data_IF_416709003671
#
_entry.id   IF_416709003671
#
_cell.length_a   1.000
_cell.length_b   1.000
_cell.length_c   1.000
_cell.angle_alpha   90.00
_cell.angle_beta   90.00
_cell.angle_gamma   90.00
#
_symmetry.space_group_name_H-M   'P 1'
#
loop_
_entity.id
_entity.type
_entity.pdbx_description
1 polymer ?
#
# COMPACT_ATOMS: atom_id res chain seq x y z
N UNK A 1 -11.50 15.35 -12.90
CA UNK A 1 -11.29 14.54 -11.86
C UNK A 1 -11.37 12.60 -12.64
N UNK A 2 -11.18 11.59 -12.53
CA UNK A 2 -11.89 11.12 -13.09
C UNK A 2 -12.80 9.74 -12.32
N UNK A 3 -13.94 9.40 -12.91
CA UNK A 3 -14.62 8.13 -12.24
C UNK A 3 -14.16 7.41 -11.67
N UNK A 4 -14.78 5.91 -10.80
CA UNK A 4 -13.95 5.11 -10.39
C UNK A 4 -13.59 3.95 -11.69
N UNK A 5 -14.27 3.90 -12.58
CA UNK A 5 -14.60 3.37 -13.66
C UNK A 5 -13.52 3.79 -15.08
N UNK A 6 -13.37 4.91 -15.08
CA UNK A 6 -12.22 5.79 -16.16
C UNK A 6 -10.54 5.33 -14.88
N UNK A 7 -10.73 5.51 -14.19
CA UNK A 7 -9.63 4.87 -13.33
C UNK A 7 -8.88 3.82 -13.57
N UNK A 8 -10.06 2.59 -13.13
CA UNK A 8 -9.78 1.68 -12.86
C UNK A 8 -9.48 0.89 -14.78
N UNK A 9 -9.81 1.18 -15.95
CA UNK A 9 -10.15 1.09 -17.33
C UNK A 9 -8.31 1.94 -17.48
N UNK A 10 -7.89 2.99 -17.35
CA UNK A 10 -7.02 4.05 -17.20
C UNK A 10 -6.05 3.45 -16.64
N UNK A 11 -5.69 3.02 -15.50
CA UNK A 11 -4.53 2.60 -14.67
C UNK A 11 -4.36 1.20 -15.33
N UNK A 12 -5.74 0.26 -15.79
CA UNK A 12 -5.23 -1.36 -16.90
C UNK A 12 -4.83 -1.02 -17.46
N UNK A 13 -4.76 -0.22 -18.46
CA UNK A 13 -3.96 0.02 -19.64
C UNK A 13 -2.82 0.83 -19.84
N UNK A 14 -2.85 1.81 -18.96
CA UNK A 14 -1.40 2.31 -18.28
C UNK A 14 -0.16 0.86 -18.23
N UNK A 15 -0.40 0.45 -17.09
CA UNK A 15 0.45 -0.68 -16.36
C UNK A 15 0.63 -1.95 -17.96
N UNK A 16 -0.59 -2.11 -18.63
CA UNK A 16 -0.17 -3.09 -19.66
C UNK A 16 0.15 -2.58 -21.01
N UNK A 17 0.64 -1.63 -21.10
CA UNK A 17 1.55 -0.70 -22.30
C UNK A 17 1.90 -1.81 -22.76
N UNK A 18 3.00 -3.11 -23.11
CA UNK A 18 3.43 -3.99 -23.85
C UNK A 18 2.33 -4.28 -24.48
N UNK A 19 1.64 -4.48 -24.76
CA UNK A 19 0.23 -5.13 -25.48
C UNK A 19 -1.37 -4.30 -25.45
N UNK A 20 -1.64 -3.63 -26.13
CA UNK A 20 -3.07 -3.55 -26.21
C UNK A 20 -4.43 -4.60 -25.99
N UNK A 21 -4.86 -4.16 -24.91
CA UNK A 21 -5.62 -4.93 -24.40
C UNK A 21 -6.86 -5.32 -25.03
N UNK A 22 -7.84 -6.08 -25.04
CA UNK A 22 -9.37 -6.17 -25.80
C UNK A 22 -10.12 -6.07 -24.26
N UNK A 23 -11.32 -4.94 -25.12
CA UNK A 23 -12.23 -4.75 -23.78
C UNK A 23 -12.79 -6.09 -23.07
N UNK A 24 -12.59 -6.59 -23.79
CA UNK A 24 -13.09 -8.72 -22.75
C UNK A 24 -11.89 -8.62 -21.83
N UNK A 25 -10.70 -8.34 -21.99
CA UNK A 25 -9.36 -8.27 -20.97
C UNK A 25 -9.84 -7.42 -20.02
N UNK A 26 -9.66 -5.77 -20.53
CA UNK A 26 -10.50 -4.97 -19.35
C UNK A 26 -11.90 -5.60 -18.30
N UNK A 27 -12.67 -5.82 -18.94
CA UNK A 27 -13.73 -6.86 -18.25
C UNK A 27 -13.45 -7.08 -17.18
N UNK A 28 -12.58 -8.35 -17.83
CA UNK A 28 -12.15 -9.47 -16.62
C UNK A 28 -10.93 -8.82 -15.67
N UNK A 29 -10.06 -7.78 -15.91
CA UNK A 29 -8.85 -7.43 -15.29
C UNK A 29 -9.80 -6.25 -13.88
N UNK A 30 -10.73 -5.23 -14.61
CA UNK A 30 -11.35 -4.11 -13.89
C UNK A 30 -12.37 -4.55 -13.20
N UNK A 31 -13.18 -5.51 -12.79
CA UNK A 31 -14.03 -6.64 -12.73
C UNK A 31 -15.50 -5.29 -13.20
N UNK A 32 -15.31 -5.13 -14.23
CA UNK A 32 -17.00 -4.64 -14.44
C UNK A 32 -17.37 -5.29 -15.96
N UNK A 33 -18.64 -4.87 -16.29
CA UNK A 33 -19.49 -5.17 -17.48
C UNK A 33 -18.55 -4.62 -18.55
N UNK A 34 -18.68 -5.70 -19.58
CA UNK A 34 -18.42 -5.25 -21.28
C UNK A 34 -19.34 -4.13 -21.71
N UNK A 35 -20.41 -4.05 -21.38
CA UNK A 35 -21.04 -2.58 -21.43
C UNK A 35 -20.77 -1.60 -20.79
N UNK A 36 -20.20 -1.45 -19.27
CA UNK A 36 -19.76 -0.45 -19.08
C UNK A 36 -17.92 -0.26 -19.29
N UNK A 37 -17.13 -1.20 -19.62
CA UNK A 37 -15.95 -1.43 -20.50
C UNK A 37 -16.42 -0.35 -21.63
N UNK A 38 -16.84 -0.79 -22.07
CA UNK A 38 -17.12 -0.25 -24.05
C UNK A 38 -17.71 1.10 -23.53
N UNK A 39 -18.37 1.94 -22.68
CA UNK A 39 -18.94 3.32 -22.59
C UNK A 39 -18.33 4.36 -22.08
N UNK A 40 -17.23 3.21 -20.85
CA UNK A 40 -15.82 3.96 -20.07
C UNK A 40 -14.47 4.05 -21.28
N UNK A 41 -14.34 3.26 -22.06
CA UNK A 41 -13.37 3.45 -23.16
C UNK A 41 -13.87 4.39 -24.17
N UNK A 42 -14.83 4.58 -24.36
CA UNK A 42 -15.56 5.57 -25.53
C UNK A 42 -15.07 6.52 -25.01
N UNK A 43 -16.20 7.12 -23.71
CA UNK A 43 -15.72 8.41 -22.78
C UNK A 43 -14.06 8.96 -22.74
N UNK A 44 -13.39 7.82 -22.51
CA UNK A 44 -12.01 8.32 -22.13
C UNK A 44 -11.17 8.40 -23.73
N UNK A 45 -11.58 8.05 -24.28
CA UNK A 45 -11.11 8.45 -26.10
C UNK A 45 -11.34 9.62 -26.54
N UNK A 46 -12.99 9.58 -26.22
CA UNK A 46 -13.42 11.37 -26.58
C UNK A 46 -13.02 12.06 -25.47
N UNK A 47 -12.54 12.12 -24.75
CA UNK A 47 -12.18 13.33 -23.99
C UNK A 47 -9.99 13.35 -23.68
N UNK A 48 -9.47 12.68 -24.79
CA UNK A 48 -8.12 12.20 -25.52
C UNK A 48 -7.45 11.59 -24.42
N UNK A 49 -8.06 10.93 -23.33
CA UNK A 49 -7.38 10.32 -22.21
C UNK A 49 -6.89 8.56 -22.95
N UNK A 50 -7.21 8.39 -23.73
CA UNK A 50 -7.03 7.15 -24.61
C UNK A 50 -6.75 7.46 -26.08
N UNK A 51 -5.91 6.36 -26.85
CA UNK A 51 -5.92 6.81 -28.16
C UNK A 51 -5.26 5.15 -29.12
N UNK A 52 -6.00 4.75 -29.72
CA UNK A 52 -5.63 3.78 -30.40
C UNK A 52 -5.06 2.24 -29.31
N UNK A 53 -6.09 2.34 -28.03
CA UNK A 53 -5.99 1.40 -26.99
C UNK A 53 -5.07 2.16 -26.42
N UNK A 54 -4.32 3.08 -26.09
CA UNK A 54 -2.85 3.09 -25.29
C UNK A 54 -3.44 4.33 -24.69
N UNK A 55 -2.85 4.67 -23.53
CA UNK A 55 -2.78 6.03 -22.82
C UNK A 55 -2.07 7.51 -23.34
N UNK A 56 -2.93 7.88 -23.15
CA UNK A 56 -1.92 9.58 -23.90
C UNK A 56 -1.52 10.58 -22.80
N UNK A 57 -0.35 11.28 -23.32
CA UNK A 57 0.04 11.99 -22.41
C UNK A 57 -0.37 13.16 -21.57
N UNK A 58 -2.11 13.35 -21.95
CA UNK A 58 -3.31 13.90 -20.86
C UNK A 58 -3.70 12.81 -20.38
N UNK A 59 -3.72 11.64 -20.84
CA UNK A 59 -3.88 10.42 -19.59
C UNK A 59 -3.18 10.05 -18.21
N UNK A 60 -1.87 10.14 -18.85
CA UNK A 60 -0.86 10.14 -17.76
C UNK A 60 -1.09 11.34 -17.04
N UNK A 61 -1.35 12.32 -17.09
CA UNK A 61 -1.60 13.31 -16.32
C UNK A 61 -2.68 13.06 -15.35
N UNK A 62 -3.85 12.75 -16.18
CA UNK A 62 -5.16 12.80 -14.96
C UNK A 62 -4.77 11.14 -14.28
N UNK A 63 -3.95 10.22 -14.39
CA UNK A 63 -3.84 9.33 -13.36
C UNK A 63 -2.42 9.77 -12.26
N UNK A 64 -2.24 10.78 -12.02
CA UNK A 64 -0.47 11.48 -12.09
C UNK A 64 -1.09 12.02 -10.03
N UNK A 65 -2.45 12.22 -9.72
CA UNK A 65 -3.24 12.38 -8.94
C UNK A 65 -3.44 11.06 -8.24
N UNK A 66 -2.92 10.06 -8.49
CA UNK A 66 -3.93 8.59 -8.22
C UNK A 66 -2.74 8.30 -7.59
N UNK A 67 -0.86 8.43 -8.32
CA UNK A 67 -0.11 7.76 -7.82
C UNK A 67 0.16 8.02 -6.76
N UNK A 68 0.84 6.89 -6.24
CA UNK A 68 1.51 6.28 -4.37
C UNK A 68 3.07 7.01 -4.98
N UNK A 69 3.17 7.38 -4.22
CA UNK A 69 4.58 8.68 -4.08
C UNK A 69 5.95 7.49 -3.31
N UNK A 70 5.05 7.57 -2.09
CA UNK A 70 6.09 6.96 -0.79
C UNK A 70 5.75 5.78 -0.19
N UNK A 71 6.12 5.20 0.90
CA UNK A 71 6.31 4.30 1.93
C UNK A 71 6.34 5.07 2.87
N UNK A 72 5.74 4.49 4.09
CA UNK A 72 6.24 4.76 5.72
C UNK A 72 6.05 3.06 6.37
N UNK A 73 7.05 2.39 6.61
CA UNK A 73 7.07 1.57 7.42
C UNK A 73 7.33 1.51 8.90
N UNK A 74 6.33 1.40 9.82
CA UNK A 74 6.36 1.44 11.56
C UNK A 74 7.10 0.74 12.19
N UNK A 75 8.05 0.31 12.50
CA UNK A 75 9.11 -0.95 12.80
C UNK A 75 9.55 -0.17 14.25
N UNK A 76 9.23 0.87 15.19
CA UNK A 76 9.33 1.36 16.25
C UNK A 76 9.01 0.56 17.63
N UNK A 77 8.27 -0.86 17.76
CA UNK A 77 7.30 -1.14 18.56
C UNK A 77 8.35 -2.23 19.53
N UNK A 78 8.06 -2.37 20.51
CA UNK A 78 8.68 -3.54 21.28
C UNK A 78 8.45 -4.67 21.44
N UNK A 79 7.31 -4.95 20.47
CA UNK A 79 6.45 -6.58 20.27
C UNK A 79 6.94 -7.11 21.75
N UNK A 80 5.83 -7.17 23.10
CA UNK A 80 6.30 -7.60 24.31
C UNK A 80 5.23 -8.47 24.02
N UNK A 81 4.16 -9.16 23.49
CA UNK A 81 3.02 -9.51 23.13
C UNK A 81 4.20 -11.16 22.52
N UNK A 82 5.17 -10.87 22.01
CA UNK A 82 6.24 -12.08 21.25
C UNK A 82 6.94 -12.27 21.78
N UNK A 83 7.60 -11.98 23.69
CA UNK A 83 8.25 -12.71 24.46
C UNK A 83 8.46 -14.28 24.63
N UNK A 84 9.18 -15.23 24.67
CA UNK A 84 10.72 -14.28 24.97
C UNK A 84 11.79 -13.94 23.47
N UNK A 85 10.72 -14.37 22.53
CA UNK A 85 11.59 -13.84 21.15
C UNK A 85 11.92 -12.42 21.00
N UNK A 86 10.62 -11.37 21.48
CA UNK A 86 11.38 -10.14 21.16
C UNK A 86 12.39 -9.70 22.00
N UNK A 87 12.54 -10.45 22.73
CA UNK A 87 14.10 -9.97 23.62
C UNK A 87 15.71 -10.26 22.83
N UNK A 88 15.07 -11.04 21.62
CA UNK A 88 16.71 -11.68 20.88
C UNK A 88 16.20 -10.77 19.66
N UNK A 89 15.21 -10.25 18.82
CA UNK A 89 15.60 -9.24 17.74
C UNK A 89 13.86 -8.70 17.86
N UNK A 90 14.05 -7.76 16.94
CA UNK A 90 12.62 -7.25 16.74
C UNK A 90 11.83 -8.15 15.58
N UNK A 91 9.87 -7.81 16.40
CA UNK A 91 8.88 -8.45 14.96
C UNK A 91 9.31 -8.17 13.61
N UNK A 92 9.87 -7.29 13.17
CA UNK A 92 10.35 -6.92 12.18
C UNK A 92 11.11 -8.00 11.36
N UNK A 93 12.11 -8.64 11.96
CA UNK A 93 13.12 -9.77 11.77
C UNK A 93 12.57 -10.77 11.63
N UNK A 94 11.88 -11.38 12.03
CA UNK A 94 11.37 -12.39 12.55
C UNK A 94 11.46 -13.11 11.11
N UNK A 95 11.28 -14.32 11.52
CA UNK A 95 11.26 -15.37 9.30
C UNK A 95 9.96 -16.19 9.50
N UNK A 96 9.55 -16.08 8.49
CA UNK A 96 8.43 -16.20 7.96
C UNK A 96 8.66 -17.28 6.50
N UNK A 97 8.39 -18.48 6.17
CA UNK A 97 8.58 -18.89 5.18
C UNK A 97 10.30 -18.98 4.56
N UNK A 98 11.07 -18.89 5.64
CA UNK A 98 11.95 -18.16 5.03
C UNK A 98 13.10 -17.10 4.76
N UNK A 99 12.25 -16.07 4.95
CA UNK A 99 12.30 -14.58 4.40
C UNK A 99 11.85 -13.82 5.55
N UNK A 100 12.80 -12.79 5.85
CA UNK A 100 12.56 -11.81 6.89
C UNK A 100 11.42 -10.91 6.03
N UNK A 101 10.24 -10.50 7.47
CA UNK A 101 9.25 -10.35 7.14
C UNK A 101 9.44 -8.50 6.78
N UNK A 102 10.05 -7.84 7.17
CA UNK A 102 10.59 -6.62 6.93
C UNK A 102 11.37 -6.07 5.46
N UNK A 103 11.92 -7.69 5.46
CA UNK A 103 13.05 -7.34 3.70
C UNK A 103 11.62 -7.73 2.46
N UNK A 104 10.49 -8.57 3.10
CA UNK A 104 9.90 -9.18 2.18
C UNK A 104 8.91 -7.87 1.63
N UNK A 105 8.60 -6.90 2.81
CA UNK A 105 7.49 -5.99 2.52
C UNK A 105 8.24 -4.96 1.89
N UNK A 106 9.44 -4.51 2.43
CA UNK A 106 10.54 -3.51 1.49
C UNK A 106 10.25 -3.83 -0.37
N UNK A 107 10.97 -5.45 -0.38
CA UNK A 107 11.00 -6.05 -1.95
C UNK A 107 9.06 -5.61 -2.78
N UNK A 108 8.13 -6.25 -1.71
CA UNK A 108 6.87 -5.86 -2.73
C UNK A 108 6.54 -4.39 -2.85
N UNK A 109 6.90 -3.16 -2.05
CA UNK A 109 6.58 -2.28 -2.18
C UNK A 109 7.69 -1.33 -3.67
N UNK A 110 8.95 -2.24 -3.74
CA UNK A 110 9.85 -1.80 -4.98
C UNK A 110 9.44 -2.47 -6.38
N UNK A 111 8.73 -3.44 -6.19
CA UNK A 111 7.86 -4.46 -6.76
C UNK A 111 7.08 -3.76 -7.47
N UNK A 112 6.41 -2.99 -6.93
CA UNK A 112 5.13 -2.34 -7.15
C UNK A 112 5.67 -0.50 -8.01
N UNK A 113 6.82 -0.24 -8.03
CA UNK A 113 7.54 0.42 -8.14
C UNK A 113 7.92 2.30 -7.09
N UNK A 114 7.30 1.55 -5.74
CA UNK A 114 7.73 2.41 -5.01
C UNK A 114 9.18 2.26 -4.14
N UNK A 115 9.81 3.31 -4.35
CA UNK A 115 10.92 3.27 -3.96
C UNK A 115 11.17 3.95 -2.89
N UNK A 116 10.97 5.05 -2.94
CA UNK A 116 10.77 6.28 -1.58
C UNK A 116 10.18 5.70 -0.24
N UNK A 117 11.08 5.20 0.47
CA UNK A 117 10.83 4.32 1.91
C UNK A 117 11.35 4.97 3.02
N UNK A 118 10.62 5.19 3.72
CA UNK A 118 11.03 5.58 4.88
C UNK A 118 10.52 4.20 5.83
N UNK A 119 11.79 4.10 6.83
CA UNK A 119 11.58 2.79 8.11
C UNK A 119 11.79 3.43 9.13
N UNK A 120 10.78 4.12 10.18
CA UNK A 120 10.85 4.54 11.21
C UNK A 120 11.35 3.22 12.33
N UNK A 121 12.51 3.38 12.92
CA UNK A 121 12.87 2.62 13.65
C UNK A 121 12.74 2.81 15.36
N UNK A 122 13.00 2.24 16.41
CA UNK A 122 12.84 2.20 17.56
C UNK A 122 13.74 1.03 18.63
N UNK A 123 12.88 0.30 19.26
CA UNK A 123 13.54 -1.09 19.61
C UNK A 123 14.37 -1.88 18.82
N UNK A 124 15.55 -2.10 19.45
CA UNK A 124 16.61 -2.78 18.92
C UNK A 124 17.12 -2.01 17.06
N UNK A 125 16.80 -0.77 17.00
CA UNK A 125 17.05 0.25 15.56
C UNK A 125 18.43 -0.45 15.50
N UNK A 126 19.56 -0.53 15.97
CA UNK A 126 20.99 -1.20 15.11
C UNK A 126 20.73 -2.05 14.31
N UNK A 127 20.18 -3.39 14.64
CA UNK A 127 19.75 -4.71 13.86
C UNK A 127 18.99 -4.11 12.70
N UNK A 128 18.49 -2.80 12.39
CA UNK A 128 17.39 -2.54 11.07
C UNK A 128 18.91 -1.60 10.56
N UNK A 129 19.68 -1.22 10.91
CA UNK A 129 20.60 -0.28 9.79
C UNK A 129 20.79 -1.02 8.87
N UNK A 130 21.45 -1.93 8.85
CA UNK A 130 21.67 -2.59 7.53
C UNK A 130 20.93 -2.56 6.25
N UNK A 131 19.35 -2.15 6.66
CA UNK A 131 18.36 -2.19 5.66
C UNK A 131 18.49 -0.78 4.60
N UNK A 132 18.91 0.69 5.14
CA UNK A 132 19.11 1.39 4.47
C UNK A 132 20.50 0.93 3.18
N UNK A 133 21.36 0.33 3.25
CA UNK A 133 22.83 0.14 2.66
C UNK A 133 22.07 -1.18 1.30
N UNK A 134 21.25 -1.77 2.06
CA UNK A 134 20.92 -3.48 1.08
C UNK A 134 19.45 -2.59 -0.01
N UNK A 135 18.97 -1.75 0.68
CA UNK A 135 17.50 -1.59 0.22
C UNK A 135 17.13 -0.10 -0.44
N UNK A 136 18.27 0.79 0.18
CA UNK A 136 18.31 2.03 0.10
C UNK A 136 16.89 2.66 0.18
N UNK A 137 16.45 2.48 1.65
CA UNK A 137 15.76 3.02 2.64
C UNK A 137 16.33 3.73 3.20
N UNK A 138 15.39 5.28 3.77
CA UNK A 138 15.52 5.84 4.71
C UNK A 138 15.38 5.56 5.96
N UNK A 139 16.43 5.75 7.45
CA UNK A 139 16.03 5.39 8.49
C UNK A 139 15.82 6.68 9.31
N UNK A 140 14.55 6.73 9.91
CA UNK A 140 14.22 7.65 11.30
C UNK A 140 14.28 7.47 12.45
N UNK A 141 14.74 7.46 13.66
CA UNK A 141 14.89 6.63 14.81
C UNK A 141 13.48 7.58 15.74
N UNK A 142 12.91 6.58 16.15
CA UNK A 142 11.97 6.97 17.49
C UNK A 142 12.58 6.85 18.56
N UNK A 143 12.96 7.79 19.30
CA UNK A 143 13.58 7.88 20.50
C UNK A 143 12.77 7.25 21.92
N UNK A 144 11.14 8.09 21.66
CA UNK A 144 10.37 7.74 22.31
C UNK A 144 9.92 6.27 22.07
N UNK A 145 10.00 5.44 21.19
CA UNK A 145 9.24 4.08 21.05
C UNK A 145 8.84 3.48 22.33
N UNK A 146 9.12 3.83 22.98
CA UNK A 146 8.87 3.16 24.66
C UNK A 146 7.88 3.94 25.74
N UNK A 147 7.19 5.17 25.55
CA UNK A 147 6.51 6.04 25.69
C UNK A 147 5.14 6.56 25.55
N UNK A 148 4.96 6.04 23.69
CA UNK A 148 3.94 6.33 23.35
C UNK A 148 3.49 5.17 22.28
N UNK A 149 2.04 5.48 21.68
CA UNK A 149 1.93 4.14 20.61
C UNK A 149 2.13 4.85 19.28
N UNK A 150 2.10 4.10 18.28
CA UNK A 150 2.29 4.23 16.63
C UNK A 150 1.86 5.50 16.20
N UNK A 151 0.61 5.97 16.80
CA UNK A 151 0.57 7.89 16.57
C UNK A 151 1.54 8.80 16.62
N UNK A 152 2.96 8.45 17.71
CA UNK A 152 4.04 9.35 18.05
C UNK A 152 4.98 8.92 16.46
N UNK A 153 4.92 7.41 16.18
CA UNK A 153 5.99 7.14 15.33
C UNK A 153 5.70 8.07 14.06
N UNK A 154 4.54 7.93 13.76
CA UNK A 154 3.59 8.18 12.70
C UNK A 154 4.12 9.80 12.49
N UNK A 155 4.01 10.65 13.66
CA UNK A 155 3.76 12.11 13.64
C UNK A 155 5.34 12.90 13.47
N UNK A 156 6.08 11.61 13.58
CA UNK A 156 8.04 12.23 13.23
C UNK A 156 8.17 12.12 11.70
N UNK A 157 7.43 11.61 10.87
CA UNK A 157 7.53 11.65 9.34
C UNK A 157 6.04 12.08 8.66
N UNK A 158 5.09 12.85 8.99
CA UNK A 158 4.02 13.62 9.16
C UNK A 158 4.12 14.79 7.62
N UNK A 159 5.73 15.57 7.62
CA UNK A 159 5.66 16.00 6.45
C UNK A 159 6.39 15.51 5.32
N UNK A 160 6.18 14.00 5.42
CA UNK A 160 6.86 13.24 4.29
C UNK A 160 4.91 12.24 4.13
N UNK A 161 4.24 12.63 4.56
CA UNK A 161 2.52 11.91 4.24
C UNK A 161 1.98 12.48 3.00
N UNK A 162 2.11 12.01 1.65
CA UNK A 162 1.55 12.48 0.74
C UNK A 162 -0.39 11.26 0.54
N UNK A 163 0.66 10.96 -0.83
CA UNK A 163 -0.24 9.56 -1.32
C UNK A 163 0.82 8.48 -0.97
N UNK A 164 0.54 7.95 0.50
CA UNK A 164 1.44 7.08 1.01
C UNK A 164 1.02 5.80 1.80
N UNK A 165 1.81 4.61 1.34
CA UNK A 165 1.64 3.39 1.99
C UNK A 165 2.05 4.03 3.24
N UNK A 166 1.16 3.29 4.61
CA UNK A 166 1.44 3.19 5.81
C UNK A 166 1.79 2.18 6.22
N UNK A 167 2.71 1.26 6.66
CA UNK A 167 2.79 0.19 6.82
C UNK A 167 3.11 -0.43 8.15
N UNK A 168 2.58 -1.55 8.58
CA UNK A 168 2.97 -2.15 9.80
C UNK A 168 4.30 -3.40 9.30
N UNK A 169 5.65 -3.54 10.04
CA UNK A 169 6.40 -4.20 10.02
C UNK A 169 6.52 -5.62 10.09
N UNK A 170 5.18 -5.72 10.37
CA UNK A 170 5.05 -7.31 10.71
C UNK A 170 4.19 -8.13 10.01
N UNK A 171 3.49 -7.31 9.14
CA UNK A 171 2.63 -8.07 8.11
C UNK A 171 3.00 -9.05 7.23
N UNK A 172 2.79 -10.27 7.02
CA UNK A 172 3.25 -10.93 5.94
C UNK A 172 1.86 -11.19 4.87
N UNK A 173 2.22 -10.56 3.72
CA UNK A 173 1.53 -10.50 2.18
C UNK A 173 2.08 -11.85 1.53
N UNK A 174 1.31 -12.98 1.02
CA UNK A 174 1.58 -13.90 0.46
C UNK A 174 1.63 -13.34 -1.13
N UNK A 175 1.27 -12.73 -1.37
CA UNK A 175 0.89 -12.14 -2.91
C UNK A 175 1.35 -10.27 -2.27
N UNK A 176 1.81 -9.73 -3.87
CA UNK A 176 1.75 -8.31 -3.92
C UNK A 176 0.50 -7.25 -3.08
N UNK A 177 0.38 -6.92 -2.23
CA UNK A 177 -0.68 -5.83 -2.00
C UNK A 177 -0.80 -4.93 -3.06
N UNK A 178 0.59 -4.48 -2.64
CA UNK A 178 0.92 -2.85 -3.52
C UNK A 178 0.69 -2.27 -4.97
N UNK A 179 -0.16 -1.10 -5.33
CA UNK A 179 -0.10 -1.35 -6.40
C UNK A 179 0.21 0.30 -6.42
N UNK A 180 0.81 0.93 -7.89
CA UNK A 180 1.41 2.07 -8.12
C UNK A 180 0.70 3.28 -8.05
N UNK A 181 -0.64 3.04 -8.25
CA UNK A 181 -2.07 3.94 -8.54
C UNK A 181 -2.96 3.48 -7.63
N UNK A 182 -3.36 4.62 -6.74
CA UNK A 182 -4.31 3.72 -6.06
C UNK A 182 -5.77 4.94 -5.73
N UNK A 183 -7.14 4.40 -6.16
CA UNK A 183 -8.33 5.27 -6.24
C UNK A 183 -8.75 6.30 -5.25
N UNK A 184 -8.69 6.04 -3.91
CA UNK A 184 -8.94 6.33 -2.70
C UNK A 184 -8.08 5.35 -1.45
N UNK A 185 -8.02 6.40 -0.71
CA UNK A 185 -7.88 6.35 0.97
C UNK A 185 -8.28 4.85 1.31
N UNK A 186 -7.37 3.90 1.52
CA UNK A 186 -8.12 2.77 2.34
C UNK A 186 -7.31 2.14 3.83
N UNK A 187 -8.04 1.20 3.99
CA UNK A 187 -7.43 0.39 5.04
C UNK A 187 -7.43 -0.81 4.77
N UNK A 188 -6.52 -1.61 4.76
CA UNK A 188 -6.92 -3.35 4.91
C UNK A 188 -7.07 -3.71 5.98
N UNK A 189 -8.14 -4.86 6.01
CA UNK A 189 -8.34 -5.53 6.85
C UNK A 189 -8.63 -7.40 6.86
N UNK A 190 -8.31 -7.76 7.65
CA UNK A 190 -9.18 -9.21 7.42
C UNK A 190 -10.21 -9.21 8.58
N UNK A 191 -10.98 -10.74 7.78
CA UNK A 191 -12.77 -11.03 8.34
C UNK A 191 -11.44 -12.04 9.80
N UNK A 192 -11.98 -11.18 10.80
CA UNK A 192 -11.79 -12.13 12.16
C UNK A 192 -13.06 -12.76 12.81
N UNK A 193 -13.44 -13.78 13.03
CA UNK A 193 -14.39 -14.58 14.08
C UNK A 193 -14.00 -14.86 15.61
N UNK A 194 -15.28 -14.74 16.05
CA UNK A 194 -15.06 -14.60 17.67
C UNK A 194 -14.67 -13.13 18.16
N UNK A 195 -14.67 -13.37 19.44
CA UNK A 195 -14.19 -12.19 20.42
C UNK A 195 -12.19 -11.92 19.85
N UNK A 196 -12.60 -10.60 19.75
CA UNK A 196 -10.98 -10.17 19.45
C UNK A 196 -10.86 -8.53 20.32
N UNK A 197 -9.00 -8.61 20.92
CA UNK A 197 -8.70 -7.43 21.59
C UNK A 197 -8.51 -6.33 20.30
N UNK A 198 -8.37 -6.65 19.02
CA UNK A 198 -8.13 -5.56 18.07
C UNK A 198 -9.17 -4.78 17.64
N UNK A 199 -8.34 -3.65 17.39
CA UNK A 199 -9.06 -2.87 16.58
C UNK A 199 -10.39 -3.35 15.24
N UNK A 200 -11.70 -3.26 16.03
CA UNK A 200 -12.94 -3.64 14.80
C UNK A 200 -12.99 -2.60 13.39
N UNK A 201 -12.92 -2.97 12.25
CA UNK A 201 -13.61 -1.61 11.37
C UNK A 201 -15.11 -2.60 11.05
N UNK A 202 -16.01 -1.58 11.45
CA UNK A 202 -17.76 -1.25 10.57
C UNK A 202 -17.92 -0.70 9.51
N UNK A 203 -17.92 -1.70 8.00
CA UNK A 203 -18.57 -0.97 7.06
C UNK A 203 -19.49 -0.52 6.60
N UNK A 204 -19.55 -0.10 5.99
CA UNK A 204 -21.11 0.83 5.25
C UNK A 204 -21.15 0.67 4.18
N UNK A 205 -22.54 1.51 3.33
CA UNK A 205 -22.22 1.13 2.37
C UNK A 205 -21.13 1.14 1.20
N UNK A 206 -20.95 0.88 0.41
CA UNK A 206 -19.21 1.25 -0.66
C UNK A 206 -18.10 0.72 0.21
N UNK A 207 -18.57 -0.35 1.06
CA UNK A 207 -16.68 -0.45 1.65
C UNK A 207 -16.16 0.98 2.22
N UNK A 208 -17.70 2.16 2.80
CA UNK A 208 -16.83 3.22 3.87
C UNK A 208 -17.03 2.78 5.34
N UNK A 209 -15.63 2.99 5.77
CA UNK A 209 -15.54 2.75 7.18
C UNK A 209 -16.87 3.78 7.69
N UNK A 210 -17.74 3.04 8.57
CA UNK A 210 -18.82 3.82 9.22
C UNK A 210 -18.92 3.88 10.52
N UNK A 211 -18.01 2.79 11.25
CA UNK A 211 -17.33 3.34 12.52
C UNK A 211 -15.91 2.18 12.83
N UNK A 212 -15.57 2.38 13.26
CA UNK A 212 -14.15 1.73 14.49
C UNK A 212 -14.44 1.08 15.88
N UNK A 213 -14.65 0.08 16.34
CA UNK A 213 -14.68 -0.38 17.75
C UNK A 213 -13.61 -1.16 18.47
N UNK A 214 -13.42 -1.28 19.99
CA UNK A 214 -12.13 -2.04 20.40
C UNK A 214 -13.15 -3.64 20.54
N UNK A 215 -12.51 -5.19 19.83
CA UNK A 215 -13.78 -6.15 19.69
C UNK A 215 -13.50 -6.41 21.63
#
# INVERSE_FOLDING_TARGET
MLTEAQFKILKTVYLCSEQTLTQRALAAQTDMSLGKVNQTVSALTEAGLLAGGRVTDAGEEALAPYRVKNAVIMAAGMSTRFAPLSYEKPKALLRVKGELLIEREIRQLQEAGIRDITLVVGYMKEKMFYLAEKFGVDIVVNPDYYRYNNTSTLMLVADRLENTYICSSDDYFTENPFEPYVWKAYYAVEYAEGPTPEWCVQTGAHDRIAGVTIG
#
